data_IF_978818166042
#
_entry.id   IF_978818166042
#
_cell.length_a   1.000
_cell.length_b   1.000
_cell.length_c   1.000
_cell.angle_alpha   90.00
_cell.angle_beta   90.00
_cell.angle_gamma   90.00
#
_symmetry.space_group_name_H-M   'P 1'
#
loop_
_entity.id
_entity.type
_entity.pdbx_description
1 polymer ?
#
# COMPACT_ATOMS: atom_id res chain seq x y z
N UNK A 1 51.45 46.33 14.03
CA UNK A 1 50.36 47.44 14.23
C UNK A 1 49.71 47.30 15.91
N UNK A 2 49.30 48.47 16.23
CA UNK A 2 48.93 48.38 17.83
C UNK A 2 47.59 49.05 17.90
N UNK A 3 47.01 49.04 18.54
CA UNK A 3 45.84 49.47 19.56
C UNK A 3 45.60 49.37 20.27
N UNK A 4 45.65 50.35 21.61
CA UNK A 4 45.03 50.28 22.91
C UNK A 4 43.57 51.50 22.96
N UNK A 5 42.76 50.51 23.67
CA UNK A 5 41.76 51.15 24.65
C UNK A 5 41.26 53.30 25.07
N UNK A 6 40.32 53.41 24.61
CA UNK A 6 39.88 54.33 25.72
C UNK A 6 38.47 54.17 25.83
N UNK A 7 38.11 54.20 27.43
CA UNK A 7 36.78 53.95 27.91
C UNK A 7 35.72 55.20 28.07
N UNK A 8 34.75 55.00 27.87
CA UNK A 8 33.31 55.87 28.83
C UNK A 8 32.47 55.17 29.36
N UNK A 9 31.90 55.89 30.14
CA UNK A 9 31.59 54.97 32.23
C UNK A 9 30.14 55.59 31.71
N UNK A 10 29.53 54.38 33.23
CA UNK A 10 28.20 53.83 33.79
C UNK A 10 27.00 54.82 33.94
N UNK A 11 27.30 56.00 33.80
CA UNK A 11 26.89 57.20 34.65
C UNK A 11 25.46 57.99 33.90
N UNK A 12 24.68 57.40 32.69
CA UNK A 12 23.79 57.65 31.98
C UNK A 12 22.65 56.78 31.86
N UNK A 13 22.54 55.32 32.31
CA UNK A 13 21.44 54.44 32.53
C UNK A 13 20.36 55.27 33.60
N UNK A 14 20.73 55.37 34.79
CA UNK A 14 19.83 55.48 36.42
C UNK A 14 19.27 56.92 35.76
N UNK A 15 19.56 58.12 34.99
CA UNK A 15 18.59 59.48 34.54
C UNK A 15 17.45 58.88 33.44
N UNK A 16 17.76 57.93 32.91
CA UNK A 16 16.63 57.63 31.55
C UNK A 16 15.39 56.92 32.41
N UNK A 17 15.88 55.85 33.34
CA UNK A 17 14.39 54.89 33.60
C UNK A 17 13.81 55.77 34.87
N UNK A 18 14.16 56.88 35.65
CA UNK A 18 13.71 57.40 36.58
C UNK A 18 12.68 58.30 36.13
N UNK A 19 12.36 58.64 34.28
CA UNK A 19 11.27 59.49 33.67
C UNK A 19 10.67 58.70 32.73
N UNK A 20 10.78 57.35 32.93
CA UNK A 20 9.60 56.49 32.55
C UNK A 20 8.80 56.14 33.45
N UNK A 21 9.14 55.87 34.97
CA UNK A 21 8.60 54.92 35.75
C UNK A 21 7.40 56.38 36.47
N UNK A 22 7.76 57.68 36.25
CA UNK A 22 6.65 59.12 36.29
C UNK A 22 5.83 58.99 35.32
N UNK A 23 5.99 58.26 33.93
CA UNK A 23 5.24 58.73 32.79
C UNK A 23 3.80 57.26 33.62
N UNK A 24 4.29 56.26 33.74
CA UNK A 24 3.77 55.04 33.79
C UNK A 24 2.39 55.43 35.28
N UNK A 25 3.05 55.96 36.40
CA UNK A 25 2.46 56.26 37.86
C UNK A 25 1.11 57.39 37.48
N UNK A 26 1.71 58.13 36.31
CA UNK A 26 0.69 59.13 36.03
C UNK A 26 -0.93 58.72 35.13
N UNK A 27 -0.52 57.54 34.51
CA UNK A 27 -1.50 57.09 33.30
C UNK A 27 -3.04 56.15 34.91
N UNK A 28 -2.04 55.74 35.68
CA UNK A 28 -2.62 54.99 36.57
C UNK A 28 -3.96 55.90 37.83
N UNK A 29 -3.57 57.18 37.74
CA UNK A 29 -4.40 57.98 38.76
C UNK A 29 -5.96 58.23 37.69
N UNK A 30 -5.55 58.90 36.50
CA UNK A 30 -6.46 59.58 35.92
C UNK A 30 -7.45 59.02 35.35
N UNK A 31 -7.23 57.92 34.55
CA UNK A 31 -8.55 56.67 33.71
C UNK A 31 -8.50 55.46 34.46
N UNK A 32 -9.18 54.95 35.17
CA UNK A 32 -8.94 53.27 36.58
C UNK A 32 -10.07 52.76 35.40
N UNK A 33 -10.81 53.50 34.34
CA UNK A 33 -11.81 52.36 33.62
C UNK A 33 -10.37 51.54 32.55
N UNK A 34 -9.61 52.50 32.34
CA UNK A 34 -8.81 51.77 30.92
C UNK A 34 -7.74 51.28 31.66
N UNK A 35 -7.48 51.00 32.54
CA UNK A 35 -6.45 50.39 33.39
C UNK A 35 -7.43 48.68 33.72
N UNK A 36 -8.53 49.00 33.81
CA UNK A 36 -9.45 47.51 34.55
C UNK A 36 -9.83 46.76 33.09
N UNK A 37 -9.77 47.55 32.04
CA UNK A 37 -10.15 46.81 30.37
C UNK A 37 -9.08 45.88 30.20
N UNK A 38 -7.90 46.91 29.95
CA UNK A 38 -6.25 46.03 29.92
C UNK A 38 -6.31 44.94 30.50
N UNK A 39 -6.51 45.16 31.67
CA UNK A 39 -6.03 43.44 32.59
C UNK A 39 -7.08 42.49 32.70
N UNK A 40 -8.45 43.20 32.37
CA UNK A 40 -9.20 42.23 31.88
C UNK A 40 -8.92 41.40 30.38
N UNK A 41 -8.60 42.29 29.37
CA UNK A 41 -8.43 41.82 28.33
C UNK A 41 -7.19 40.89 27.74
N UNK A 42 -6.23 41.44 29.12
CA UNK A 42 -4.63 40.50 29.18
C UNK A 42 -4.85 39.16 30.29
N UNK A 43 -6.31 39.17 30.86
CA UNK A 43 -6.73 38.00 31.78
C UNK A 43 -7.87 36.88 30.41
N UNK A 44 -8.07 37.23 29.73
CA UNK A 44 -9.05 36.61 29.04
C UNK A 44 -8.28 35.98 27.31
N UNK A 45 -7.09 36.67 27.09
CA UNK A 45 -6.22 36.46 26.21
C UNK A 45 -5.36 35.34 26.90
N UNK A 46 -4.93 35.25 28.44
CA UNK A 46 -4.23 34.03 28.90
C UNK A 46 -4.95 32.48 29.19
N UNK A 47 -6.60 33.17 29.34
CA UNK A 47 -7.40 32.17 29.36
C UNK A 47 -7.39 31.42 28.22
N UNK A 48 -7.82 31.77 26.75
CA UNK A 48 -7.58 31.49 25.58
C UNK A 48 -6.12 30.86 24.83
N UNK A 49 -5.08 31.02 25.86
CA UNK A 49 -4.10 30.59 25.33
C UNK A 49 -3.15 29.14 25.90
N UNK A 50 -3.88 29.28 27.71
CA UNK A 50 -4.53 28.26 28.18
C UNK A 50 -5.22 27.34 27.82
N UNK A 51 -6.28 27.31 27.39
CA UNK A 51 -7.56 25.93 26.79
C UNK A 51 -6.97 26.01 25.38
N UNK A 52 -6.14 26.67 24.21
CA UNK A 52 -5.17 25.99 23.21
C UNK A 52 -4.26 25.56 23.59
N UNK A 53 -3.60 25.56 24.22
CA UNK A 53 -2.65 24.56 25.17
C UNK A 53 -2.80 23.31 25.72
N UNK A 54 -3.89 23.00 26.39
CA UNK A 54 -4.75 21.97 26.34
C UNK A 54 -5.87 21.08 25.76
N UNK A 55 -5.86 22.01 24.23
CA UNK A 55 -6.15 21.50 23.75
C UNK A 55 -4.96 20.63 22.99
N UNK A 56 -3.89 20.93 22.40
CA UNK A 56 -3.17 20.43 22.03
C UNK A 56 -2.48 19.25 22.89
N UNK A 57 -2.22 19.19 24.22
CA UNK A 57 -1.93 18.45 25.10
C UNK A 57 -2.73 16.96 24.77
N UNK A 58 -4.06 17.29 24.53
CA UNK A 58 -5.07 16.37 24.82
C UNK A 58 -4.52 15.59 23.38
N UNK A 59 -4.64 16.17 22.25
CA UNK A 59 -4.03 15.71 20.69
C UNK A 59 -2.86 15.19 20.28
N UNK A 60 -1.87 15.58 21.68
CA UNK A 60 -0.85 15.17 21.77
C UNK A 60 -0.80 13.46 22.24
N UNK A 61 -1.31 14.01 23.52
CA UNK A 61 -1.50 12.28 24.48
C UNK A 61 -2.69 11.37 23.47
N UNK A 62 -3.41 11.83 22.80
CA UNK A 62 -4.41 10.83 22.04
C UNK A 62 -3.63 10.60 20.83
N UNK A 63 -3.09 11.15 20.45
CA UNK A 63 -1.46 10.53 19.45
C UNK A 63 -0.44 9.81 19.82
N UNK A 64 -0.39 9.87 21.25
CA UNK A 64 0.83 8.65 21.59
C UNK A 64 0.12 8.00 22.44
N UNK A 65 -1.11 7.52 22.67
CA UNK A 65 -1.93 6.88 23.06
C UNK A 65 -2.12 5.96 21.62
N UNK A 66 -2.56 6.30 20.75
CA UNK A 66 -2.51 5.67 19.33
C UNK A 66 -1.00 4.82 19.32
N UNK A 67 -0.41 5.79 19.26
CA UNK A 67 1.26 5.63 18.58
C UNK A 67 1.64 3.74 19.28
N UNK A 68 1.14 3.98 20.94
CA UNK A 68 1.87 2.78 21.84
C UNK A 68 1.21 1.65 21.40
N UNK A 69 0.66 1.04 20.68
CA UNK A 69 -0.75 -0.08 20.82
C UNK A 69 -0.57 -0.88 19.50
N UNK A 70 0.62 -0.63 18.69
CA UNK A 70 0.03 -1.68 17.38
C UNK A 70 1.55 -2.46 18.07
N UNK A 71 1.45 -3.79 17.85
CA UNK A 71 2.44 -4.52 18.08
C UNK A 71 3.48 -4.63 16.90
N UNK A 72 4.91 -4.92 16.84
CA UNK A 72 5.21 -5.17 15.58
C UNK A 72 5.28 -5.86 14.38
N UNK A 73 4.99 -5.41 13.18
CA UNK A 73 4.93 -6.24 12.43
C UNK A 73 5.19 -7.89 12.36
N UNK A 74 4.68 -8.68 12.60
CA UNK A 74 4.79 -10.32 12.07
C UNK A 74 5.99 -10.67 11.27
N UNK A 75 6.83 -11.02 11.24
CA UNK A 75 7.93 -11.34 10.04
C UNK A 75 7.30 -13.07 10.07
N UNK A 76 6.83 -13.43 8.83
CA UNK A 76 6.37 -14.90 8.53
C UNK A 76 7.83 -15.69 7.90
N UNK A 77 7.26 -16.85 8.75
CA UNK A 77 8.07 -18.03 7.95
C UNK A 77 7.54 -19.13 7.04
N UNK A 78 7.92 -19.51 6.24
CA UNK A 78 7.64 -20.35 4.97
C UNK A 78 8.48 -22.06 5.05
N UNK A 79 7.64 -22.95 4.28
CA UNK A 79 9.00 -23.80 4.21
C UNK A 79 8.61 -24.04 2.54
N UNK A 80 9.35 -24.62 2.06
CA UNK A 80 9.28 -24.91 0.32
C UNK A 80 8.76 -26.15 0.42
N UNK A 81 7.98 -26.81 -0.53
CA UNK A 81 6.97 -28.08 -0.16
C UNK A 81 7.34 -28.86 -1.57
N UNK A 82 7.77 -27.53 -3.01
CA UNK A 82 7.76 -28.33 -4.67
C UNK A 82 8.26 -27.12 -4.79
N UNK A 83 8.75 -27.33 -6.03
CA UNK A 83 9.26 -26.79 -7.39
C UNK A 83 9.42 -27.27 -8.91
N UNK A 84 8.52 -26.61 -9.46
CA UNK A 84 8.05 -26.93 -10.75
C UNK A 84 8.45 -26.00 -11.50
N UNK A 85 8.77 -26.64 -12.77
CA UNK A 85 9.17 -26.01 -14.09
C UNK A 85 8.11 -24.58 -14.34
N UNK A 86 8.64 -23.35 -14.96
CA UNK A 86 7.81 -22.55 -15.28
C UNK A 86 8.46 -21.87 -16.51
N UNK A 87 7.27 -21.21 -17.25
CA UNK A 87 7.75 -20.84 -18.48
C UNK A 87 8.21 -19.37 -18.89
N UNK A 88 9.94 -19.57 -19.05
CA UNK A 88 10.58 -18.14 -19.22
C UNK A 88 9.72 -17.06 -19.81
N UNK A 89 8.28 -17.35 -20.68
CA UNK A 89 8.15 -16.51 -21.90
C UNK A 89 6.97 -16.01 -20.73
N UNK A 90 6.98 -16.22 -20.03
CA UNK A 90 5.47 -16.09 -19.66
C UNK A 90 5.90 -14.45 -18.02
N UNK A 91 5.07 -13.28 -18.24
CA UNK A 91 5.79 -12.30 -17.65
C UNK A 91 4.24 -11.85 -16.68
N UNK A 92 4.31 -13.24 -15.86
CA UNK A 92 3.25 -13.36 -15.11
C UNK A 92 2.76 -11.91 -14.15
N UNK A 93 1.96 -11.46 -14.71
CA UNK A 93 0.67 -10.66 -13.96
C UNK A 93 -0.39 -10.62 -13.12
N UNK A 94 -0.84 -12.33 -13.53
CA UNK A 94 -2.18 -12.29 -12.85
C UNK A 94 -2.08 -14.03 -12.62
N UNK A 95 -2.31 -14.94 -11.68
CA UNK A 95 -2.12 -15.78 -11.50
C UNK A 95 -2.78 -16.91 -10.02
N UNK A 96 -3.62 -17.79 -10.55
CA UNK A 96 -4.74 -18.61 -10.09
C UNK A 96 -4.37 -19.91 -9.99
N UNK A 97 -4.94 -21.10 -8.76
CA UNK A 97 -5.48 -21.93 -9.21
C UNK A 97 -6.83 -22.64 -9.47
N UNK A 98 -7.29 -23.55 -10.00
CA UNK A 98 -9.08 -23.67 -10.07
C UNK A 98 -8.64 -25.36 -10.21
N UNK A 99 -9.25 -26.35 -9.30
CA UNK A 99 -8.99 -27.33 -9.70
C UNK A 99 -7.68 -28.08 -9.76
N UNK A 100 -7.40 -28.98 -10.89
CA UNK A 100 -6.20 -29.38 -10.93
C UNK A 100 -5.61 -28.15 -12.09
N UNK A 101 -5.90 -27.18 -12.59
CA UNK A 101 -5.32 -25.81 -13.01
C UNK A 101 -4.90 -24.86 -12.51
N UNK A 102 -3.39 -24.66 -13.13
CA UNK A 102 -2.79 -23.12 -13.06
C UNK A 102 -3.54 -22.74 -14.23
N UNK A 103 -4.47 -21.15 -13.96
CA UNK A 103 -4.51 -20.14 -15.05
C UNK A 103 -3.42 -19.05 -14.63
N UNK A 104 -2.97 -18.12 -15.98
CA UNK A 104 -2.08 -17.20 -16.03
C UNK A 104 -2.15 -16.31 -16.62
N UNK A 105 -2.36 -15.12 -16.29
CA UNK A 105 -2.18 -13.80 -17.07
C UNK A 105 -0.80 -13.06 -17.11
N UNK A 106 -0.20 -13.23 -19.06
CA UNK A 106 0.63 -12.78 -19.08
C UNK A 106 0.92 -11.47 -19.79
N UNK A 107 1.53 -10.70 -19.05
CA UNK A 107 1.77 -9.00 -19.69
C UNK A 107 2.64 -8.86 -21.04
N UNK A 108 2.70 -7.78 -21.26
CA UNK A 108 3.67 -6.94 -22.36
C UNK A 108 3.31 -7.03 -23.62
N UNK A 109 3.34 -5.65 -24.09
CA UNK A 109 2.57 -5.30 -25.71
C UNK A 109 3.03 -6.34 -26.47
N UNK A 110 2.52 -6.62 -27.62
CA UNK A 110 2.34 -7.14 -28.28
C UNK A 110 2.45 -9.17 -27.99
N UNK A 111 2.70 -9.49 -26.46
CA UNK A 111 3.25 -10.59 -26.28
C UNK A 111 2.16 -11.26 -25.28
N UNK A 112 0.93 -10.30 -24.40
CA UNK A 112 0.13 -10.55 -23.79
C UNK A 112 -0.69 -11.88 -24.17
N UNK A 113 -0.59 -13.10 -23.15
CA UNK A 113 -1.93 -14.19 -23.62
C UNK A 113 -2.01 -14.44 -21.80
N UNK A 114 -3.40 -15.01 -22.49
CA UNK A 114 -3.52 -16.05 -21.20
C UNK A 114 -3.48 -17.33 -21.38
N UNK A 115 -2.62 -18.07 -20.25
CA UNK A 115 -2.16 -19.54 -20.09
C UNK A 115 -2.90 -20.09 -19.28
N UNK A 116 -3.38 -21.72 -19.19
CA UNK A 116 -3.77 -22.71 -18.40
C UNK A 116 -2.75 -23.95 -18.81
N UNK A 117 -2.44 -24.33 -17.74
CA UNK A 117 -1.56 -25.37 -17.46
C UNK A 117 -1.81 -26.79 -16.17
N UNK A 118 -1.49 -27.77 -15.92
CA UNK A 118 -1.61 -28.57 -15.08
C UNK A 118 -0.84 -27.93 -13.89
N UNK A 119 -1.33 -27.87 -13.09
CA UNK A 119 -0.88 -27.56 -11.80
C UNK A 119 0.54 -28.69 -11.44
N UNK A 120 0.12 -29.68 -11.43
CA UNK A 120 1.26 -30.72 -10.97
C UNK A 120 2.41 -30.97 -11.46
N UNK A 121 2.47 -30.58 -13.16
CA UNK A 121 3.68 -31.02 -14.01
C UNK A 121 3.89 -29.70 -14.38
N UNK A 122 2.62 -29.07 -14.92
CA UNK A 122 2.54 -27.67 -16.09
C UNK A 122 2.42 -28.51 -17.39
N UNK A 123 2.05 -29.93 -17.43
CA UNK A 123 1.74 -30.58 -18.87
C UNK A 123 0.37 -29.84 -19.12
N UNK A 124 -0.40 -30.06 -20.16
CA UNK A 124 -1.21 -29.74 -20.88
C UNK A 124 -1.75 -28.38 -21.14
N UNK A 125 -0.09 -27.26 -21.68
CA UNK A 125 0.39 -25.79 -22.12
C UNK A 125 -0.96 -25.44 -22.92
N UNK A 126 -1.84 -24.44 -23.06
CA UNK A 126 -2.30 -23.96 -23.93
C UNK A 126 -2.27 -22.36 -23.69
N UNK A 127 -2.31 -21.77 -24.53
CA UNK A 127 -2.14 -20.11 -24.26
C UNK A 127 -2.64 -19.48 -25.81
N UNK A 128 -3.94 -18.83 -25.41
CA UNK A 128 -4.84 -18.01 -25.72
C UNK A 128 -3.78 -16.36 -26.19
N UNK A 129 -3.43 -16.46 -27.49
CA UNK A 129 -3.19 -14.62 -26.86
C UNK A 129 -3.62 -13.42 -27.11
N UNK A 130 -3.26 -12.52 -26.63
CA UNK A 130 -4.55 -11.73 -26.41
C UNK A 130 -4.11 -10.22 -27.68
N UNK A 131 -4.81 -9.22 -28.39
CA UNK A 131 -4.90 -8.28 -29.12
C UNK A 131 -3.16 -7.67 -28.80
N UNK A 132 -2.79 -6.87 -29.70
CA UNK A 132 -0.98 -6.65 -29.82
C UNK A 132 -1.53 -5.32 -28.38
N UNK A 133 -2.20 -4.44 -29.19
CA UNK A 133 -2.60 -3.39 -28.07
C UNK A 133 -2.68 -3.94 -26.68
N UNK A 134 -2.96 -4.67 -26.17
CA UNK A 134 -3.59 -5.25 -24.67
C UNK A 134 -2.30 -5.84 -23.84
N UNK A 135 -1.43 -4.79 -22.86
CA UNK A 135 -1.03 -5.13 -21.97
C UNK A 135 -2.06 -5.78 -20.64
N UNK A 136 -2.10 -7.21 -20.73
CA UNK A 136 -3.05 -7.94 -19.33
C UNK A 136 -2.49 -7.82 -18.03
N UNK A 137 -2.95 -7.53 -17.18
CA UNK A 137 -2.49 -7.70 -15.92
C UNK A 137 -3.37 -8.93 -14.84
N UNK A 138 -3.63 -8.35 -13.77
CA UNK A 138 -3.94 -8.70 -12.71
C UNK A 138 -5.36 -10.26 -13.61
N UNK A 139 -6.06 -11.45 -13.15
CA UNK A 139 -6.51 -12.00 -13.80
C UNK A 139 -7.33 -12.88 -12.39
N UNK A 140 -8.89 -12.97 -12.16
CA UNK A 140 -9.48 -13.91 -11.06
C UNK A 140 -10.78 -14.73 -12.00
N UNK A 141 -10.47 -15.81 -11.36
CA UNK A 141 -12.07 -16.69 -11.84
C UNK A 141 -13.22 -16.49 -10.74
N UNK A 142 -14.25 -15.93 -11.30
CA UNK A 142 -15.22 -15.87 -10.28
C UNK A 142 -16.83 -16.25 -11.01
N UNK A 143 -17.68 -16.99 -10.46
CA UNK A 143 -18.97 -17.68 -11.07
C UNK A 143 -18.10 -17.85 -12.27
N UNK A 144 -17.57 -19.15 -12.54
CA UNK A 144 -16.91 -19.41 -13.86
C UNK A 144 -16.90 -18.67 -14.99
N UNK A 145 -16.30 -16.93 -14.32
CA UNK A 145 -15.94 -16.13 -15.56
C UNK A 145 -14.72 -15.54 -15.13
N UNK A 146 -13.79 -15.88 -16.35
CA UNK A 146 -12.14 -14.97 -16.40
C UNK A 146 -12.31 -13.47 -16.09
N UNK A 147 -11.82 -12.69 -15.11
CA UNK A 147 -11.69 -11.13 -15.23
C UNK A 147 -10.39 -11.15 -15.40
N UNK A 148 -9.81 -10.02 -16.18
CA UNK A 148 -8.64 -9.98 -16.44
C UNK A 148 -8.78 -8.64 -16.61
N UNK A 149 -7.78 -7.86 -16.14
CA UNK A 149 -7.14 -6.45 -15.86
C UNK A 149 -6.22 -5.97 -17.11
N UNK A 150 -6.17 -4.74 -17.36
CA UNK A 150 -5.37 -4.13 -18.60
C UNK A 150 -4.24 -2.98 -17.48
N UNK A 151 -3.37 -2.83 -17.83
CA UNK A 151 -2.91 -1.78 -17.27
C UNK A 151 -2.71 -0.49 -17.18
N UNK A 152 -3.21 0.11 -18.15
CA UNK A 152 -3.27 2.00 -19.05
C UNK A 152 -4.27 2.32 -19.52
N UNK A 153 -4.70 0.90 -20.00
CA UNK A 153 -6.26 1.08 -20.53
C UNK A 153 -7.54 1.54 -20.40
N UNK A 154 -7.66 0.91 -19.09
CA UNK A 154 -8.81 1.20 -18.12
C UNK A 154 -9.95 0.68 -18.58
N UNK A 155 -9.56 -0.54 -18.94
CA UNK A 155 -10.61 -1.71 -19.49
C UNK A 155 -9.97 -3.30 -19.18
N UNK A 156 -11.39 -3.59 -18.42
CA UNK A 156 -11.20 -5.05 -18.50
C UNK A 156 -11.67 -6.11 -19.16
N UNK A 157 -11.84 -7.72 -19.44
CA UNK A 157 -11.95 -8.25 -20.46
C UNK A 157 -12.50 -9.66 -18.97
N UNK A 158 -13.93 -9.72 -19.57
CA UNK A 158 -14.77 -11.21 -18.89
C UNK A 158 -14.72 -11.97 -19.80
N UNK A 159 -13.93 -13.18 -19.71
CA UNK A 159 -14.11 -14.66 -20.67
C UNK A 159 -14.55 -15.60 -19.72
N UNK A 160 -15.06 -16.51 -21.06
CA UNK A 160 -15.64 -17.84 -20.02
C UNK A 160 -14.20 -18.86 -20.21
N UNK A 161 -14.31 -19.75 -19.32
CA UNK A 161 -13.37 -21.19 -19.08
C UNK A 161 -13.09 -21.67 -20.88
N UNK A 162 -13.33 -21.27 -22.02
CA UNK A 162 -12.92 -21.65 -23.06
C UNK A 162 -12.22 -20.61 -23.61
N UNK A 163 -12.23 -19.42 -23.02
CA UNK A 163 -11.10 -18.12 -23.47
C UNK A 163 -12.00 -17.58 -24.41
N UNK A 164 -13.44 -17.83 -24.35
CA UNK A 164 -14.30 -16.72 -25.35
C UNK A 164 -14.76 -15.43 -24.64
N UNK A 165 -14.47 -14.49 -25.26
CA UNK A 165 -14.77 -12.88 -24.74
C UNK A 165 -16.55 -12.91 -24.29
N UNK A 166 -16.95 -12.23 -23.49
CA UNK A 166 -18.32 -12.43 -23.00
C UNK A 166 -18.62 -10.71 -22.71
N UNK A 167 -18.29 -10.49 -22.12
CA UNK A 167 -17.80 -8.66 -22.26
C UNK A 167 -16.76 -8.28 -22.04
N UNK A 168 -16.84 -6.65 -21.86
CA UNK A 168 -15.49 -5.96 -21.48
C UNK A 168 -16.63 -4.78 -20.55
N UNK A 169 -15.52 -4.23 -19.28
CA UNK A 169 -15.66 -3.46 -18.75
C UNK A 169 -14.94 -2.08 -18.54
N UNK A 170 -15.07 -1.15 -18.22
CA UNK A 170 -13.85 0.19 -17.63
C UNK A 170 -14.00 0.31 -16.34
N UNK A 171 -12.79 1.01 -16.13
CA UNK A 171 -12.84 1.14 -14.50
C UNK A 171 -12.01 2.71 -14.37
N UNK A 172 -11.75 3.40 -13.69
CA UNK A 172 -10.50 4.39 -13.13
C UNK A 172 -9.08 3.74 -12.85
N UNK A 173 -8.49 4.59 -13.14
CA UNK A 173 -7.36 4.77 -12.95
C UNK A 173 -6.45 2.93 -13.80
N UNK A 174 -5.89 2.82 -13.41
CA UNK A 174 -4.41 1.54 -13.71
C UNK A 174 -5.39 0.55 -13.09
N UNK A 175 -4.97 -0.75 -13.60
CA UNK A 175 -5.41 -2.03 -12.72
C UNK A 175 -4.33 -3.25 -12.78
N UNK A 176 -3.43 -3.68 -11.63
CA UNK A 176 -2.52 -3.98 -11.47
C UNK A 176 -2.73 -5.79 -11.12
N UNK A 177 -2.94 -5.84 -10.08
CA UNK A 177 -3.55 -7.28 -9.39
C UNK A 177 -5.21 -7.50 -8.98
N UNK A 178 -5.63 -8.79 -9.31
CA UNK A 178 -7.44 -8.54 -9.21
C UNK A 178 -7.33 -10.34 -8.69
N UNK A 179 -8.40 -10.48 -7.41
CA UNK A 179 -8.57 -11.55 -7.03
C UNK A 179 -9.99 -11.30 -6.43
N UNK A 180 -10.62 -12.46 -5.23
CA UNK A 180 -12.13 -12.46 -5.10
C UNK A 180 -11.98 -13.06 -3.92
N UNK A 181 -13.04 -12.14 -3.04
CA UNK A 181 -13.46 -12.88 -2.36
C UNK A 181 -15.00 -13.54 -2.18
N UNK A 182 -15.70 -14.18 -1.17
CA UNK A 182 -17.05 -15.01 -1.87
C UNK A 182 -18.43 -14.08 -2.69
N UNK A 183 -17.95 -12.31 -1.98
CA UNK A 183 -19.32 -11.60 -2.85
C UNK A 183 -18.26 -10.24 -4.00
N UNK A 184 -17.05 -10.13 -4.06
CA UNK A 184 -16.66 -8.99 -4.68
C UNK A 184 -15.28 -9.51 -4.90
N UNK A 185 -15.20 -8.77 -6.44
CA UNK A 185 -13.81 -8.98 -6.98
C UNK A 185 -12.74 -7.72 -5.92
N UNK A 186 -11.57 -7.86 -5.92
CA UNK A 186 -10.44 -7.49 -5.63
C UNK A 186 -9.62 -6.84 -6.02
N UNK A 187 -9.17 -5.27 -6.21
CA UNK A 187 -8.05 -4.93 -7.42
C UNK A 187 -7.12 -4.10 -6.51
N UNK A 188 -5.90 -4.36 -7.08
CA UNK A 188 -4.87 -3.22 -6.57
C UNK A 188 -4.52 -2.23 -8.08
N UNK A 189 -3.72 -1.53 -7.92
CA UNK A 189 -3.62 -0.48 -8.82
C UNK A 189 -1.78 -0.08 -8.90
N UNK A 190 -1.49 -0.32 -8.23
CA UNK A 190 0.22 -0.05 -7.26
C UNK A 190 0.10 1.04 -6.28
N UNK A 191 -0.97 1.59 -6.08
CA UNK A 191 -1.28 2.46 -4.70
C UNK A 191 -1.44 1.82 -3.66
N UNK A 192 -1.75 2.06 -2.27
CA UNK A 192 -2.01 1.60 -1.10
C UNK A 192 -3.19 0.97 -1.06
N UNK A 193 -4.32 1.19 -2.17
CA UNK A 193 -5.39 1.26 -2.27
C UNK A 193 -6.28 0.17 -2.81
N UNK A 194 -7.20 -1.15 -2.05
CA UNK A 194 -7.55 -2.00 -2.88
C UNK A 194 -8.65 -1.73 -2.98
N UNK A 195 -9.61 -1.94 -3.70
CA UNK A 195 -11.02 -1.20 -4.65
C UNK A 195 -11.58 -3.31 -4.62
N UNK A 196 -13.15 -2.66 -3.91
CA UNK A 196 -14.03 -4.07 -4.22
C UNK A 196 -14.91 -3.91 -5.22
N UNK A 197 -14.80 -4.92 -6.35
CA UNK A 197 -15.85 -3.95 -7.59
C UNK A 197 -16.96 -5.14 -7.26
N UNK A 198 -18.46 -4.57 -7.42
CA UNK A 198 -19.48 -5.82 -7.71
C UNK A 198 -18.90 -6.61 -8.98
N UNK A 199 -18.81 -8.14 -8.70
CA UNK A 199 -19.02 -9.02 -10.20
C UNK A 199 -19.40 -9.15 -11.24
N UNK A 200 -20.69 -8.23 -11.21
CA UNK A 200 -21.79 -8.08 -11.72
C UNK A 200 -22.43 -6.56 -12.61
N UNK A 201 -22.24 -6.13 -12.13
CA UNK A 201 -21.95 -4.46 -12.31
C UNK A 201 -20.77 -3.85 -13.06
N UNK A 202 -19.71 -4.70 -12.08
CA UNK A 202 -18.29 -3.65 -12.26
C UNK A 202 -17.91 -2.91 -11.88
N UNK A 203 -18.53 -2.15 -10.68
CA UNK A 203 -18.57 -0.82 -10.13
C UNK A 203 -18.23 -0.87 -8.95
N UNK A 204 -16.66 -0.20 -8.43
CA UNK A 204 -16.40 0.06 -6.85
C UNK A 204 -17.27 0.49 -6.28
N UNK A 205 -17.62 -0.99 -4.93
CA UNK A 205 -18.42 -0.46 -4.05
C UNK A 205 -17.87 -0.12 -2.78
N UNK A 206 -16.51 -0.53 -2.71
CA UNK A 206 -15.54 -0.54 -1.75
C UNK A 206 -14.49 -0.13 -1.95
N UNK A 207 -13.40 0.72 -1.08
CA UNK A 207 -11.96 0.84 -1.29
C UNK A 207 -11.59 0.87 0.49
N UNK A 208 -10.33 -0.33 0.00
CA UNK A 208 -9.97 -0.28 1.27
C UNK A 208 -8.39 0.03 1.37
N UNK A 209 -8.30 1.41 2.67
CA UNK A 209 -6.76 1.81 2.41
C UNK A 209 -5.85 0.74 3.13
N UNK A 210 -4.80 0.28 2.63
CA UNK A 210 -3.59 -0.73 3.42
C UNK A 210 -2.90 0.22 4.28
N UNK A 211 -2.71 -0.35 5.76
CA UNK A 211 -1.97 0.20 6.92
C UNK A 211 -1.09 -0.75 7.47
N UNK A 212 -0.03 -0.64 8.22
CA UNK A 212 0.23 -0.93 9.02
C UNK A 212 1.70 -0.05 9.22
N UNK A 213 2.28 -0.14 10.72
CA UNK A 213 3.41 0.35 11.26
C UNK A 213 3.27 2.01 10.49
N UNK A 214 4.67 2.13 10.75
CA UNK A 214 4.57 3.73 10.12
C UNK A 214 5.10 3.64 8.82
N UNK A 215 4.78 2.85 7.82
CA UNK A 215 5.31 2.22 6.74
C UNK A 215 3.78 2.78 5.41
N UNK A 216 4.42 3.37 4.54
CA UNK A 216 3.99 3.44 2.95
C UNK A 216 3.62 1.95 1.92
N UNK A 217 2.20 1.42 2.16
CA UNK A 217 2.50 0.37 1.72
C UNK A 217 1.60 0.37 0.12
N UNK A 218 2.75 0.93 -0.40
CA UNK A 218 2.86 1.43 -1.74
C UNK A 218 3.35 0.15 -2.63
N UNK A 219 2.63 0.03 -4.34
CA UNK A 219 3.00 -0.51 -4.74
C UNK A 219 2.13 -2.03 -5.19
N UNK A 220 1.47 -2.25 -4.61
CA UNK A 220 0.39 -3.23 -4.29
C UNK A 220 0.59 -3.75 -5.72
N UNK A 221 0.78 -4.78 -6.33
CA UNK A 221 0.87 -5.52 -7.26
C UNK A 221 0.19 -6.99 -7.85
N UNK A 222 0.65 -8.14 -7.88
CA UNK A 222 -0.64 -9.23 -7.56
C UNK A 222 -1.00 -9.62 -6.49
N UNK A 223 -2.44 -10.11 -6.35
CA UNK A 223 -2.84 -10.52 -5.25
C UNK A 223 -3.56 -12.17 -4.89
N UNK A 224 -3.93 -12.51 -3.86
CA UNK A 224 -4.52 -13.75 -3.91
C UNK A 224 -5.36 -13.69 -2.26
N UNK A 225 -6.73 -13.97 -2.50
CA UNK A 225 -7.52 -14.11 -1.27
C UNK A 225 -7.71 -15.13 -0.70
N UNK A 226 -7.17 -15.42 0.49
CA UNK A 226 -7.29 -16.87 0.88
C UNK A 226 -7.55 -16.57 2.54
N UNK A 227 -8.28 -17.06 3.19
CA UNK A 227 -8.88 -17.43 4.85
C UNK A 227 -9.12 -16.10 5.47
N UNK A 228 -9.88 -15.26 4.64
CA UNK A 228 -10.06 -13.68 5.01
C UNK A 228 -8.74 -12.60 4.92
N UNK A 229 -7.67 -12.88 4.51
CA UNK A 229 -6.50 -12.35 4.04
C UNK A 229 -6.37 -12.01 2.69
N UNK A 230 -5.65 -10.97 2.20
CA UNK A 230 -5.31 -10.46 0.96
C UNK A 230 -4.28 -10.38 1.00
N UNK A 231 -3.27 -11.68 0.32
CA UNK A 231 -1.85 -11.53 0.02
C UNK A 231 -1.30 -10.61 -1.25
N UNK A 232 -0.37 -9.89 -1.01
CA UNK A 232 -0.08 -8.82 -1.89
C UNK A 232 1.35 -9.19 -2.02
N UNK A 233 1.93 -9.19 -4.13
CA UNK A 233 3.51 -8.88 -3.80
C UNK A 233 3.28 -7.35 -4.19
N UNK A 234 4.48 -7.07 -3.24
CA UNK A 234 5.09 -5.61 -3.65
C UNK A 234 5.75 -5.69 -4.65
N UNK A 235 5.36 -4.88 -5.45
CA UNK A 235 6.32 -4.56 -6.57
C UNK A 235 8.03 -4.04 -6.45
N UNK A 236 9.06 -4.89 -7.29
CA UNK A 236 10.15 -4.12 -7.12
C UNK A 236 10.83 -5.03 -5.40
N UNK A 237 9.51 -5.38 -4.64
CA UNK A 237 10.37 -6.34 -3.70
C UNK A 237 10.01 -7.48 -3.86
N UNK A 238 11.27 -8.21 -2.87
CA UNK A 238 11.00 -9.73 -2.88
C UNK A 238 10.46 -10.11 -1.61
N UNK A 239 9.29 -9.50 -1.13
CA UNK A 239 8.40 -9.77 -0.25
C UNK A 239 6.50 -9.95 -0.68
N UNK A 240 5.83 -10.59 0.24
CA UNK A 240 4.54 -11.06 -0.12
C UNK A 240 3.97 -9.87 1.15
N UNK A 241 2.96 -9.60 1.67
CA UNK A 241 2.31 -8.96 2.65
C UNK A 241 0.99 -9.61 2.45
N UNK A 242 0.68 -9.75 4.11
CA UNK A 242 -0.99 -10.60 4.74
C UNK A 242 -1.76 -9.60 4.98
N UNK A 243 -2.74 -9.10 4.24
CA UNK A 243 -3.48 -7.78 4.68
C UNK A 243 -4.86 -8.09 5.10
N UNK A 244 -5.35 -8.11 6.26
CA UNK A 244 -6.54 -8.08 6.71
C UNK A 244 -7.82 -7.45 6.13
N UNK A 245 -8.81 -8.17 5.25
CA UNK A 245 -9.50 -7.94 4.35
C UNK A 245 -10.20 -6.73 4.66
N UNK A 246 -10.63 -6.81 6.05
CA UNK A 246 -11.74 -6.16 6.29
C UNK A 246 -11.63 -5.27 7.20
N UNK A 247 -9.96 -4.86 7.60
CA UNK A 247 -9.34 -3.95 8.29
C UNK A 247 -8.49 -2.97 7.31
N UNK A 248 -7.45 -3.91 6.43
CA UNK A 248 -6.67 -3.21 5.85
C UNK A 248 -5.38 -3.23 6.20
N UNK A 249 -5.61 -3.74 7.19
CA UNK A 249 -4.18 -3.65 8.53
C UNK A 249 -2.91 -5.08 8.24
N UNK A 250 -1.89 -4.53 7.98
CA UNK A 250 -1.02 -5.59 7.71
C UNK A 250 -0.47 -6.68 8.62
N UNK A 251 -0.88 -7.55 8.59
CA UNK A 251 -0.60 -8.36 10.07
C UNK A 251 0.76 -9.22 9.25
N UNK A 252 1.39 -9.34 8.74
CA UNK A 252 2.60 -9.96 8.24
C UNK A 252 3.50 -9.76 7.15
N UNK A 253 4.96 -10.39 6.98
CA UNK A 253 5.52 -9.92 5.54
C UNK A 253 6.19 -11.34 6.03
N UNK A 254 5.90 -11.79 4.50
CA UNK A 254 6.76 -12.76 4.00
C UNK A 254 7.86 -12.49 3.35
N UNK A 255 9.01 -13.21 3.42
CA UNK A 255 10.63 -12.54 2.80
C UNK A 255 10.68 -13.86 2.00
N UNK A 256 10.80 -13.59 0.02
CA UNK A 256 10.95 -14.78 -0.15
C UNK A 256 12.28 -14.36 -0.96
N UNK A 257 13.37 -13.39 -0.51
CA UNK A 257 14.44 -13.03 -1.10
C UNK A 257 15.48 -14.55 -1.71
N UNK A 258 15.26 -15.72 -0.68
CA UNK A 258 16.08 -16.94 -0.96
C UNK A 258 15.73 -17.51 -1.84
N UNK A 259 14.40 -17.42 -2.88
CA UNK A 259 13.70 -17.90 -3.95
C UNK A 259 14.06 -16.88 -4.86
N UNK A 260 14.15 -15.84 -5.02
CA UNK A 260 14.85 -14.70 -6.20
C UNK A 260 16.34 -15.50 -7.08
N UNK A 261 16.06 -16.19 -7.65
CA UNK A 261 16.72 -16.33 -8.65
C UNK A 261 17.23 -14.94 -9.67
N UNK A 262 18.09 -14.45 -8.90
CA UNK A 262 18.91 -13.29 -9.83
C UNK A 262 19.93 -14.32 -10.19
N UNK A 263 20.14 -14.49 -11.28
CA UNK A 263 21.85 -14.80 -11.95
C UNK A 263 22.74 -13.16 -12.15
N UNK A 264 23.65 -12.84 -11.81
CA UNK A 264 24.51 -11.37 -12.21
C UNK A 264 24.14 -11.40 -13.84
N UNK A 265 24.01 -10.20 -13.63
CA UNK A 265 24.30 -9.14 -14.96
C UNK A 265 22.75 -8.91 -15.95
N UNK A 266 21.48 -10.13 -16.16
CA UNK A 266 20.08 -9.77 -16.98
C UNK A 266 18.81 -9.57 -16.56
N UNK A 267 18.33 -8.63 -16.67
CA UNK A 267 16.82 -7.89 -16.41
C UNK A 267 16.67 -7.86 -14.74
N UNK A 268 16.23 -6.53 -14.44
CA UNK A 268 15.33 -5.41 -13.58
C UNK A 268 13.93 -5.74 -13.57
N UNK A 269 13.25 -6.82 -14.64
CA UNK A 269 11.78 -6.83 -14.95
C UNK A 269 11.86 -8.38 -14.41
N UNK A 270 12.94 -9.01 -13.79
CA UNK A 270 12.34 -10.44 -13.61
C UNK A 270 12.11 -10.09 -11.76
N UNK A 271 11.30 -9.65 -11.40
CA UNK A 271 11.02 -9.74 -10.37
C UNK A 271 10.10 -10.96 -9.17
N UNK A 272 9.62 -10.85 -8.46
CA UNK A 272 8.31 -11.72 -7.80
C UNK A 272 7.30 -11.10 -7.97
N UNK A 273 6.24 -12.21 -8.56
CA UNK A 273 4.94 -11.53 -8.92
C UNK A 273 4.30 -12.86 -9.38
N UNK A 274 2.91 -12.98 -8.74
CA UNK A 274 2.16 -14.28 -8.83
C UNK A 274 1.81 -15.11 -7.63
N UNK A 275 0.87 -15.67 -7.38
CA UNK A 275 0.28 -15.83 -5.77
C UNK A 275 -0.70 -17.07 -6.32
N UNK A 276 -1.18 -18.00 -5.29
CA UNK A 276 -2.14 -18.90 -5.78
C UNK A 276 -2.16 -19.66 -5.08
N UNK A 277 -3.32 -19.40 -4.10
CA UNK A 277 -3.48 -20.63 -3.37
C UNK A 277 -3.64 -22.28 -4.11
N UNK A 278 -3.64 -23.29 -3.35
CA UNK A 278 -3.49 -24.74 -3.68
C UNK A 278 -4.13 -24.90 -2.69
N UNK A 279 -5.82 -25.84 -2.80
CA UNK A 279 -6.39 -26.24 -1.91
C UNK A 279 -6.10 -27.79 -1.97
N UNK A 280 -5.65 -28.48 -2.57
CA UNK A 280 -5.28 -29.79 -3.07
C UNK A 280 -3.98 -30.25 -2.36
N UNK A 281 -2.95 -28.93 -2.24
CA UNK A 281 -2.00 -29.24 -1.85
C UNK A 281 -1.37 -28.44 -0.50
N UNK A 282 -2.36 -27.47 0.21
CA UNK A 282 -2.68 -26.82 1.34
C UNK A 282 -1.46 -25.63 1.57
N UNK A 283 -0.70 -24.94 0.23
CA UNK A 283 0.33 -24.02 -0.03
C UNK A 283 0.12 -23.18 -1.30
N UNK A 284 0.22 -22.28 -0.80
CA UNK A 284 0.56 -21.15 -1.90
C UNK A 284 1.88 -21.42 -2.58
N UNK A 285 1.20 -21.57 -4.19
CA UNK A 285 2.20 -21.37 -5.46
C UNK A 285 2.60 -19.74 -5.27
N UNK A 286 4.15 -19.81 -5.78
CA UNK A 286 4.75 -18.06 -5.69
C UNK A 286 5.53 -18.38 -7.01
N UNK A 287 5.59 -17.53 -7.73
CA UNK A 287 6.60 -17.18 -9.48
C UNK A 287 6.57 -15.86 -9.55
N UNK A 288 7.74 -15.59 -10.39
CA UNK A 288 7.89 -14.05 -10.66
C UNK A 288 7.78 -13.94 -12.19
N UNK A 289 8.13 -12.70 -13.10
CA UNK A 289 7.84 -12.54 -14.24
C UNK A 289 9.19 -13.05 -15.13
N UNK A 290 8.99 -14.49 -15.84
CA UNK A 290 10.31 -14.99 -16.77
C UNK A 290 10.70 -15.42 -15.54
N UNK A 291 10.29 -16.07 -14.56
CA UNK A 291 11.09 -17.15 -13.52
C UNK A 291 11.03 -18.34 -14.13
N UNK A 292 12.38 -19.28 -14.35
CA UNK A 292 11.97 -20.34 -14.81
C UNK A 292 11.86 -21.60 -13.71
N UNK A 293 11.36 -21.15 -12.55
CA UNK A 293 10.33 -21.88 -11.44
C UNK A 293 9.19 -21.32 -10.75
N UNK A 294 8.17 -22.02 -10.15
CA UNK A 294 7.27 -21.92 -9.82
C UNK A 294 7.71 -22.65 -8.55
N UNK A 295 7.25 -22.03 -6.72
CA UNK A 295 7.56 -22.82 -6.30
C UNK A 295 6.29 -23.09 -5.06
N UNK A 296 5.79 -23.85 -4.88
CA UNK A 296 4.79 -24.41 -3.60
C UNK A 296 5.53 -24.12 -2.34
N UNK A 297 4.83 -23.09 -1.76
CA UNK A 297 5.30 -22.88 0.06
C UNK A 297 4.23 -22.70 0.77
N UNK A 298 4.37 -23.51 2.16
CA UNK A 298 3.41 -23.50 3.22
C UNK A 298 4.02 -22.54 4.22
N UNK A 299 3.37 -21.00 4.59
CA UNK A 299 3.27 -20.46 5.46
C UNK A 299 3.35 -20.98 7.23
N UNK A 300 3.94 -20.37 8.01
CA UNK A 300 4.68 -21.27 9.63
C UNK A 300 3.80 -20.63 10.66
#
# INVERSE_FOLDING_TARGET
>A
MLNPFHSLTLSNYHQVMHRFLCVLLLTFTTYPSLAQEGLAQEGLAQEELAQERLAQERLTQERQSHESTNPPLKQLSYKVLDRQPHDRSLFTQGFLVDGPWIYESSGRYGQSKLARYKEADSSSFYAMKLPSRVFAEGMTLFDDHFYVLTWQSRKGYVYDRNWILKRTFHYEGEGWGLTHSDSHLIMSDGSNQLRFLNPKSLIVEQTLTVTGDDQNWDNLNELEFHDGLIWANRWQHNHIIAIDAKTGKVKGILDLTDLHQTRPGKRRERVLNGIAWSDARQGFWVTGKLWPTRYLIQIQ
#
